data_IF_123158334824
#
_entry.id   IF_123158334824
#
_cell.length_a   1.000
_cell.length_b   1.000
_cell.length_c   1.000
_cell.angle_alpha   90.00
_cell.angle_beta   90.00
_cell.angle_gamma   90.00
#
_symmetry.space_group_name_H-M   'P 1'
#
loop_
_entity.id
_entity.type
_entity.pdbx_description
1 polymer ?
#
# COMPACT_ATOMS: atom_id res chain seq x y z
N UNK A 1 3.86 -26.50 3.67
CA UNK A 1 4.27 -24.91 4.02
C UNK A 1 4.90 -24.57 3.35
N UNK A 2 6.04 -24.40 2.65
CA UNK A 2 6.98 -24.33 2.15
C UNK A 2 6.44 -23.93 0.73
N UNK A 3 5.94 -24.92 -0.07
CA UNK A 3 5.59 -24.98 -1.23
C UNK A 3 3.84 -23.84 -1.31
N UNK A 4 3.59 -23.81 -0.53
CA UNK A 4 2.39 -22.98 -0.67
C UNK A 4 2.70 -21.96 -0.52
N UNK A 5 3.72 -21.20 0.20
CA UNK A 5 4.25 -20.38 0.08
C UNK A 5 4.53 -20.24 -1.20
N UNK A 6 5.46 -20.50 -1.50
CA UNK A 6 5.81 -20.36 -2.71
C UNK A 6 4.91 -20.26 -3.70
N UNK A 7 3.98 -20.79 -4.22
CA UNK A 7 2.52 -20.71 -4.53
C UNK A 7 1.68 -19.34 -5.16
N UNK A 8 1.33 -19.46 -3.15
CA UNK A 8 0.63 -18.31 -3.31
C UNK A 8 1.62 -16.73 -3.89
N UNK A 9 2.63 -16.87 -3.25
CA UNK A 9 3.70 -15.43 -4.02
C UNK A 9 4.02 -15.74 -5.72
N UNK A 10 3.84 -16.80 -6.15
CA UNK A 10 3.72 -17.11 -7.68
C UNK A 10 2.93 -16.30 -8.39
N UNK A 11 1.58 -17.36 -7.68
CA UNK A 11 0.27 -16.62 -8.43
C UNK A 11 -0.28 -15.32 -8.48
N UNK A 12 0.43 -14.75 -7.56
CA UNK A 12 -0.10 -13.07 -6.89
C UNK A 12 0.50 -12.16 -8.19
N UNK A 13 2.23 -13.01 -8.07
CA UNK A 13 3.25 -12.12 -8.88
C UNK A 13 3.10 -11.99 -10.31
N UNK A 14 2.31 -13.87 -10.78
CA UNK A 14 1.92 -13.73 -12.20
C UNK A 14 0.51 -12.85 -12.72
N UNK A 15 -0.31 -12.80 -11.89
CA UNK A 15 -1.48 -12.13 -11.86
C UNK A 15 -1.30 -10.82 -11.90
N UNK A 16 -0.45 -10.75 -10.90
CA UNK A 16 -0.23 -9.13 -11.30
C UNK A 16 0.67 -8.50 -12.49
N UNK A 17 1.63 -8.84 -13.10
CA UNK A 17 2.14 -9.21 -14.51
C UNK A 17 1.47 -9.27 -15.45
N UNK A 18 -0.45 -9.81 -15.58
CA UNK A 18 -1.12 -9.53 -16.51
C UNK A 18 -1.33 -8.31 -17.04
N UNK A 19 -1.56 -7.11 -16.07
CA UNK A 19 -1.94 -5.99 -15.93
C UNK A 19 -0.68 -4.93 -16.07
N UNK A 20 0.26 -5.40 -16.63
CA UNK A 20 1.50 -4.64 -16.95
C UNK A 20 1.24 -3.63 -17.80
N UNK A 21 0.57 -4.19 -19.11
CA UNK A 21 0.74 -2.86 -19.92
C UNK A 21 -0.52 -2.48 -20.06
N UNK A 22 -1.18 -2.31 -18.57
CA UNK A 22 -2.49 -1.91 -18.82
C UNK A 22 -2.42 -0.17 -18.52
N UNK A 23 -3.21 0.43 -19.76
CA UNK A 23 -3.64 2.06 -19.31
C UNK A 23 -3.95 2.59 -18.57
N UNK A 24 -3.41 3.59 -17.60
CA UNK A 24 -3.94 4.23 -16.84
C UNK A 24 -5.01 4.84 -17.17
N UNK A 25 -4.66 5.85 -18.13
CA UNK A 25 -5.81 6.87 -18.83
C UNK A 25 -5.45 6.94 -20.53
N UNK A 26 -5.89 7.86 -20.71
CA UNK A 26 -5.79 7.68 -22.36
C UNK A 26 -4.83 8.92 -22.68
N UNK A 27 -4.04 7.81 -23.28
CA UNK A 27 -2.38 8.67 -23.79
C UNK A 27 -1.59 8.35 -22.72
N UNK A 28 -2.31 7.67 -21.25
CA UNK A 28 -0.87 7.46 -20.38
C UNK A 28 -0.93 5.64 -19.61
N UNK A 29 0.46 5.50 -19.85
CA UNK A 29 0.47 4.00 -18.94
C UNK A 29 0.11 4.40 -17.43
N UNK A 30 0.73 5.28 -17.29
CA UNK A 30 0.82 5.51 -15.46
C UNK A 30 -0.02 6.95 -15.30
N UNK A 31 -1.12 7.08 -14.08
CA UNK A 31 -1.32 8.34 -14.09
C UNK A 31 -1.43 9.21 -12.69
N UNK A 32 -1.80 10.70 -12.22
CA UNK A 32 -1.44 10.49 -10.66
C UNK A 32 -0.04 11.56 -10.39
N UNK A 33 0.00 11.09 -9.32
CA UNK A 33 1.76 11.06 -8.69
C UNK A 33 2.53 9.33 -9.29
N UNK A 34 2.24 8.89 -9.96
CA UNK A 34 3.23 7.26 -10.53
C UNK A 34 3.89 7.96 -11.17
N UNK A 35 3.63 8.90 -12.45
CA UNK A 35 5.02 9.72 -13.56
C UNK A 35 5.85 10.25 -12.29
N UNK A 36 5.59 10.91 -11.03
CA UNK A 36 6.48 11.22 -10.18
C UNK A 36 7.44 10.50 -9.30
N UNK A 37 6.92 9.37 -9.04
CA UNK A 37 7.68 8.16 -8.88
C UNK A 37 8.67 7.83 -9.95
N UNK A 38 8.21 7.34 -10.82
CA UNK A 38 8.85 7.01 -11.98
C UNK A 38 10.12 7.69 -12.62
N UNK A 39 10.05 9.40 -12.44
CA UNK A 39 10.78 10.51 -12.95
C UNK A 39 12.33 10.51 -11.63
N UNK A 40 11.19 10.45 -10.45
CA UNK A 40 12.82 10.60 -9.49
C UNK A 40 13.05 9.46 -9.19
N UNK A 41 12.81 7.49 -9.46
CA UNK A 41 13.58 7.04 -9.65
C UNK A 41 14.81 6.69 -11.22
N UNK A 42 14.63 7.45 -12.02
CA UNK A 42 15.29 7.88 -13.19
C UNK A 42 16.40 8.76 -12.72
N UNK A 43 16.60 9.98 -12.41
CA UNK A 43 16.88 10.79 -11.77
C UNK A 43 18.25 9.99 -10.80
N UNK A 44 17.36 9.35 -10.05
CA UNK A 44 18.50 8.63 -8.91
C UNK A 44 18.99 7.72 -9.44
N UNK A 45 18.75 7.14 -10.83
CA UNK A 45 19.72 5.68 -11.37
C UNK A 45 20.79 6.29 -12.20
N UNK A 46 20.25 7.86 -13.50
CA UNK A 46 21.29 8.44 -13.89
C UNK A 46 22.44 9.06 -13.08
N UNK A 47 21.66 10.15 -12.11
CA UNK A 47 22.30 11.45 -11.81
C UNK A 47 22.94 11.21 -10.25
N UNK A 48 21.93 9.98 -9.69
CA UNK A 48 21.96 9.78 -8.20
C UNK A 48 22.02 11.11 -7.31
N UNK A 49 20.82 11.63 -7.52
CA UNK A 49 20.01 12.52 -6.96
C UNK A 49 18.51 12.60 -6.93
N UNK A 50 18.05 13.73 -6.27
CA UNK A 50 16.49 13.90 -6.20
C UNK A 50 15.67 15.21 -7.01
N UNK A 51 16.68 15.63 -7.93
CA UNK A 51 16.39 16.64 -8.85
C UNK A 51 15.99 16.08 -10.06
N UNK A 52 14.36 17.04 -10.38
CA UNK A 52 13.79 16.08 -11.52
C UNK A 52 13.64 17.16 -12.93
N UNK A 53 14.36 18.71 -12.19
CA UNK A 53 14.11 18.96 -13.77
C UNK A 53 14.71 19.22 -14.94
N UNK A 54 15.67 18.23 -15.13
CA UNK A 54 16.14 18.29 -16.55
C UNK A 54 15.37 16.94 -16.91
N UNK A 55 14.80 15.97 -16.37
CA UNK A 55 13.88 14.81 -16.81
C UNK A 55 12.67 15.79 -17.18
N UNK A 56 11.72 16.45 -16.70
CA UNK A 56 10.74 17.33 -16.73
C UNK A 56 11.25 18.03 -18.30
N UNK A 57 12.33 18.91 -17.90
CA UNK A 57 12.55 19.57 -19.26
C UNK A 57 12.70 18.33 -20.65
N UNK A 58 13.67 17.82 -20.48
CA UNK A 58 13.59 16.73 -21.47
C UNK A 58 12.57 16.22 -22.00
N UNK A 59 11.64 15.90 -20.73
CA UNK A 59 10.38 15.46 -21.20
C UNK A 59 10.69 13.62 -20.90
N UNK A 60 11.31 13.41 -20.55
CA UNK A 60 12.08 12.30 -20.29
C UNK A 60 10.70 11.15 -19.52
N UNK A 61 9.49 11.53 -19.20
CA UNK A 61 7.92 10.65 -19.04
C UNK A 61 7.60 10.82 -20.30
N UNK A 62 7.85 11.03 -21.55
CA UNK A 62 6.92 10.76 -22.53
C UNK A 62 6.76 8.72 -23.07
N UNK A 63 7.90 7.95 -22.87
CA UNK A 63 7.69 6.81 -22.97
C UNK A 63 6.62 6.11 -22.43
N UNK A 64 5.63 6.82 -20.98
CA UNK A 64 5.21 6.04 -20.03
C UNK A 64 3.80 7.03 -19.96
N UNK A 65 4.14 8.20 -19.97
CA UNK A 65 3.02 9.30 -20.37
C UNK A 65 3.25 10.43 -21.38
N UNK A 66 2.41 10.12 -21.94
CA UNK A 66 2.27 10.73 -23.83
C UNK A 66 1.76 12.29 -23.70
N UNK A 67 0.86 12.68 -22.78
CA UNK A 67 0.53 13.77 -22.62
C UNK A 67 1.80 14.29 -21.36
N UNK A 68 1.76 15.97 -21.56
CA UNK A 68 2.02 16.45 -20.56
C UNK A 68 1.67 16.22 -19.09
N UNK A 69 2.99 16.20 -17.82
CA UNK A 69 2.99 15.38 -16.74
C UNK A 69 1.79 16.50 -16.06
N UNK A 70 1.03 16.41 -14.83
CA UNK A 70 0.80 17.33 -14.14
C UNK A 70 2.02 17.60 -13.21
N UNK A 71 1.77 19.08 -13.31
CA UNK A 71 3.43 19.77 -12.55
C UNK A 71 2.85 20.14 -11.66
N UNK A 72 3.62 18.88 -10.10
CA UNK A 72 3.46 18.56 -8.60
C UNK A 72 4.21 19.32 -8.32
N UNK A 73 5.35 19.93 -9.03
CA UNK A 73 6.73 20.48 -8.72
C UNK A 73 6.48 22.23 -8.65
N UNK A 74 7.76 22.86 -7.75
CA UNK A 74 7.94 24.09 -7.79
C UNK A 74 9.24 24.14 -7.61
N UNK A 75 9.82 25.37 -8.76
CA UNK A 75 11.14 25.69 -8.86
C UNK A 75 11.72 26.18 -7.62
N UNK A 76 12.78 25.38 -6.96
CA UNK A 76 13.13 25.77 -5.27
C UNK A 76 14.07 26.22 -4.97
N UNK A 77 14.69 26.94 -5.96
CA UNK A 77 16.22 28.31 -6.32
C UNK A 77 16.22 28.79 -7.75
N UNK A 78 17.17 29.43 -7.60
CA UNK A 78 17.11 30.60 -8.85
C UNK A 78 17.97 29.33 -10.19
N UNK A 79 18.76 28.28 -9.76
CA UNK A 79 18.94 27.74 -10.26
C UNK A 79 17.68 26.73 -11.44
N UNK A 80 15.99 26.74 -10.63
CA UNK A 80 15.34 25.69 -11.27
C UNK A 80 14.86 24.66 -10.76
N UNK A 81 16.07 24.32 -9.54
CA UNK A 81 15.72 23.16 -8.95
C UNK A 81 14.28 22.73 -8.51
N UNK A 82 13.56 21.13 -9.02
CA UNK A 82 12.12 20.78 -8.97
C UNK A 82 12.52 19.27 -8.30
N UNK A 83 12.18 19.32 -6.84
CA UNK A 83 11.75 17.90 -6.27
C UNK A 83 10.52 17.49 -6.03
N UNK A 84 10.14 16.46 -6.56
CA UNK A 84 8.94 15.31 -6.44
C UNK A 84 8.51 15.52 -5.07
N UNK A 85 7.46 16.13 -4.70
CA UNK A 85 6.64 16.11 -3.48
C UNK A 85 5.79 14.64 -2.57
N UNK A 86 7.04 13.91 -2.80
CA UNK A 86 7.06 12.72 -2.64
C UNK A 86 7.98 11.63 -1.88
N UNK A 87 7.65 11.33 -1.13
CA UNK A 87 8.52 10.39 -0.19
C UNK A 87 9.24 9.44 -0.85
N UNK A 88 11.15 9.52 -0.88
CA UNK A 88 11.69 9.04 -1.67
C UNK A 88 12.34 7.22 -1.63
N UNK A 89 11.49 6.43 -0.87
CA UNK A 89 11.91 5.07 -0.34
C UNK A 89 11.31 4.79 -1.87
N UNK A 90 10.10 5.28 -2.60
CA UNK A 90 9.54 3.87 -3.60
C UNK A 90 10.76 3.92 -4.54
N UNK A 91 11.00 5.60 -5.07
CA UNK A 91 11.50 5.74 -6.05
C UNK A 91 13.02 5.33 -6.11
N UNK A 92 13.64 4.93 -4.82
CA UNK A 92 15.09 4.26 -4.33
C UNK A 92 14.94 2.99 -4.74
N UNK A 93 13.42 2.10 -3.93
CA UNK A 93 13.62 0.48 -4.66
C UNK A 93 12.94 0.76 -6.01
N UNK A 94 12.86 1.40 -6.57
CA UNK A 94 12.48 1.47 -8.20
C UNK A 94 13.92 1.76 -9.16
N UNK A 95 14.57 2.07 -8.74
CA UNK A 95 15.68 3.04 -9.18
C UNK A 95 16.70 1.92 -10.54
N UNK A 96 16.91 1.04 -9.79
CA UNK A 96 17.73 -0.12 -10.76
C UNK A 96 16.65 -0.98 -11.54
N UNK A 97 15.29 -1.40 -10.81
CA UNK A 97 14.60 -2.04 -11.86
C UNK A 97 13.74 -0.78 -13.01
N UNK A 98 14.11 0.31 -12.63
CA UNK A 98 13.56 1.22 -14.03
C UNK A 98 14.80 1.10 -14.65
N UNK A 99 15.89 1.60 -14.45
CA UNK A 99 17.26 2.10 -15.34
C UNK A 99 17.61 0.53 -15.77
N UNK A 100 17.24 -0.76 -15.48
CA UNK A 100 17.22 -2.06 -16.59
C UNK A 100 16.04 -2.25 -17.69
N UNK A 101 14.48 -1.62 -17.47
CA UNK A 101 13.89 -2.53 -18.26
C UNK A 101 12.77 -1.16 -18.12
N UNK A 102 12.70 0.25 -17.94
CA UNK A 102 11.98 1.08 -17.47
C UNK A 102 10.75 0.82 -16.57
N UNK A 103 9.51 1.59 -17.39
CA UNK A 103 8.49 1.75 -16.08
C UNK A 103 7.69 0.06 -16.11
N UNK A 104 8.45 -0.54 -17.28
CA UNK A 104 8.04 -2.27 -17.29
C UNK A 104 8.49 -2.84 -15.72
N UNK A 105 9.74 -2.76 -16.16
CA UNK A 105 10.48 -2.90 -14.74
C UNK A 105 10.31 -2.61 -13.09
N UNK A 106 9.74 -1.24 -12.97
CA UNK A 106 9.25 -0.85 -12.18
C UNK A 106 7.63 -1.46 -11.32
N UNK A 107 6.69 -1.60 -12.76
CA UNK A 107 5.83 -2.47 -12.22
C UNK A 107 6.20 -3.91 -11.68
N UNK A 108 6.99 -4.45 -13.00
CA UNK A 108 7.78 -5.84 -12.36
C UNK A 108 8.27 -5.79 -10.58
N UNK A 109 8.49 -4.82 -10.72
CA UNK A 109 9.14 -5.18 -9.22
C UNK A 109 7.69 -5.04 -8.36
N UNK A 110 6.93 -4.36 -8.26
CA UNK A 110 5.69 -4.18 -7.67
C UNK A 110 5.10 -5.76 -7.49
N UNK A 111 5.02 -5.82 -8.87
CA UNK A 111 4.04 -7.46 -8.79
C UNK A 111 4.53 -8.37 -7.69
N UNK A 112 6.50 -8.57 -7.86
CA UNK A 112 7.25 -8.90 -6.75
C UNK A 112 6.53 -8.83 -5.56
N UNK A 113 6.81 -7.93 -5.17
CA UNK A 113 6.57 -7.16 -3.79
C UNK A 113 5.56 -7.59 -3.57
N UNK A 114 4.22 -7.28 -4.06
CA UNK A 114 3.03 -8.08 -3.70
C UNK A 114 2.84 -9.59 -3.65
N UNK A 115 3.70 -10.30 -4.73
CA UNK A 115 3.61 -11.78 -4.59
C UNK A 115 4.58 -12.20 -2.94
N UNK A 116 5.74 -11.42 -2.62
CA UNK A 116 6.44 -11.81 -1.35
C UNK A 116 5.09 -11.16 -0.34
N UNK A 117 4.97 -10.13 -0.06
CA UNK A 117 3.56 -9.77 0.86
C UNK A 117 2.18 -10.95 0.97
N UNK A 118 1.55 -11.43 -0.28
CA UNK A 118 1.27 -12.55 -0.08
C UNK A 118 1.48 -13.93 0.70
N UNK A 119 3.05 -13.81 0.22
CA UNK A 119 3.83 -15.10 1.07
C UNK A 119 4.06 -15.08 2.63
N UNK A 120 4.42 -13.92 2.85
CA UNK A 120 4.52 -13.62 4.76
C UNK A 120 3.27 -13.69 5.01
N UNK A 121 2.18 -13.25 4.67
CA UNK A 121 0.44 -12.90 5.02
C UNK A 121 0.07 -14.86 5.01
N UNK A 122 0.49 -15.09 4.38
CA UNK A 122 0.03 -16.98 4.37
C UNK A 122 1.00 -17.03 5.82
N UNK A 123 2.39 -17.06 5.71
CA UNK A 123 3.26 -17.22 6.82
C UNK A 123 2.95 -16.99 8.21
N UNK A 124 2.57 -15.71 8.22
CA UNK A 124 1.88 -14.70 9.40
C UNK A 124 0.72 -15.75 9.85
N UNK A 125 -0.38 -15.76 9.17
CA UNK A 125 -1.91 -16.27 9.29
C UNK A 125 -1.39 -17.66 10.21
N UNK A 126 -0.39 -18.83 9.44
CA UNK A 126 -0.14 -19.70 9.97
C UNK A 126 0.51 -19.97 10.91
N UNK A 127 1.79 -19.43 11.31
CA UNK A 127 2.61 -18.90 12.36
C UNK A 127 2.35 -17.77 13.25
N UNK A 128 1.54 -17.21 13.40
CA UNK A 128 1.34 -16.23 14.63
C UNK A 128 0.03 -16.50 15.17
N UNK A 129 -0.98 -16.81 14.27
CA UNK A 129 -2.65 -17.10 14.36
C UNK A 129 -3.09 -18.42 14.14
N UNK A 130 -2.17 -19.42 13.76
CA UNK A 130 -2.57 -20.81 13.66
C UNK A 130 -3.59 -21.13 12.61
N UNK A 131 -4.02 -20.28 11.74
CA UNK A 131 -4.82 -20.56 10.40
C UNK A 131 -4.36 -21.96 10.02
N UNK A 132 -5.30 -22.62 9.67
CA UNK A 132 -5.23 -24.10 9.03
C UNK A 132 -4.33 -23.82 7.61
N UNK A 133 -3.69 -24.46 7.45
CA UNK A 133 -2.97 -24.06 5.90
C UNK A 133 -3.49 -23.93 4.87
N UNK A 134 -4.76 -25.16 4.74
CA UNK A 134 -5.49 -25.24 3.49
C UNK A 134 -6.09 -24.20 3.25
N UNK A 135 -7.57 -24.11 3.75
CA UNK A 135 -8.13 -22.68 4.01
C UNK A 135 -7.34 -21.15 3.50
N UNK A 136 -6.72 -21.38 4.50
CA UNK A 136 -5.83 -20.37 4.55
C UNK A 136 -4.98 -20.04 3.07
N UNK A 137 -4.31 -20.64 2.70
CA UNK A 137 -3.60 -21.03 1.49
C UNK A 137 -4.67 -19.99 -0.09
N UNK A 138 -6.14 -20.84 -0.01
CA UNK A 138 -7.14 -20.68 -0.76
C UNK A 138 -7.44 -18.89 -0.47
N UNK A 139 -7.62 -19.03 0.58
CA UNK A 139 -8.56 -17.30 0.44
C UNK A 139 -7.26 -16.24 0.59
N UNK A 140 -6.44 -16.48 1.08
CA UNK A 140 -5.16 -15.14 1.10
C UNK A 140 -4.59 -15.50 -0.50
N UNK A 141 -4.40 -16.62 -1.24
CA UNK A 141 -4.40 -16.59 -2.63
C UNK A 141 -5.33 -15.96 -3.13
N UNK A 142 -6.73 -16.23 -3.23
CA UNK A 142 -7.58 -15.32 -3.89
C UNK A 142 -7.71 -13.87 -3.57
N UNK A 143 -7.70 -13.64 -2.93
CA UNK A 143 -7.76 -12.16 -2.47
C UNK A 143 -6.57 -11.25 -2.99
N UNK A 144 -5.43 -11.81 -3.24
CA UNK A 144 -3.93 -10.98 -3.21
C UNK A 144 -4.23 -11.12 -4.69
N UNK A 145 -5.19 -12.17 -5.36
CA UNK A 145 -5.15 -12.00 -7.02
C UNK A 145 -6.37 -11.23 -7.18
N UNK A 146 -7.18 -10.40 -6.39
CA UNK A 146 -8.10 -9.58 -6.52
C UNK A 146 -8.05 -8.26 -5.63
N UNK A 147 -8.65 -7.32 -6.84
CA UNK A 147 -8.93 -6.45 -6.58
C UNK A 147 -9.05 -5.66 -5.07
N UNK A 148 -8.67 -4.80 -4.28
CA UNK A 148 -7.86 -3.92 -4.70
C UNK A 148 -6.22 -4.28 -4.85
N UNK A 149 -5.84 -5.23 -3.78
CA UNK A 149 -4.64 -6.28 -3.77
C UNK A 149 -4.00 -6.24 -5.17
N UNK A 150 -4.30 -6.87 -6.13
CA UNK A 150 -3.37 -7.06 -6.75
C UNK A 150 -3.93 -5.67 -8.38
N UNK A 151 -4.68 -4.89 -8.19
CA UNK A 151 -4.33 -3.81 -8.54
C UNK A 151 -2.94 -2.94 -8.60
N UNK A 152 -2.57 -2.74 -6.70
CA UNK A 152 -1.45 -2.98 -6.28
C UNK A 152 -0.30 -3.45 -6.29
N UNK A 153 -0.27 -4.69 -6.97
CA UNK A 153 1.08 -4.64 -7.98
C UNK A 153 1.52 -4.12 -9.13
N UNK A 154 0.35 -3.27 -9.91
CA UNK A 154 0.95 -2.76 -10.87
C UNK A 154 0.74 -1.11 -11.25
N UNK A 155 0.61 -0.61 -10.13
CA UNK A 155 0.01 0.63 -9.72
C UNK A 155 1.39 1.31 -9.25
N UNK A 156 1.74 2.66 -9.56
CA UNK A 156 3.08 3.02 -8.82
C UNK A 156 3.32 4.04 -7.76
N UNK A 157 2.39 3.15 -6.69
CA UNK A 157 2.44 3.82 -5.29
C UNK A 157 3.15 3.07 -4.00
N UNK A 158 3.11 3.51 -3.00
CA UNK A 158 3.85 3.05 -1.95
C UNK A 158 3.05 2.18 -1.27
N UNK A 159 1.59 2.18 -1.62
CA UNK A 159 0.78 1.06 -0.81
C UNK A 159 1.44 -0.31 -0.70
N UNK A 160 1.78 -0.74 -2.23
CA UNK A 160 1.98 -2.30 -2.02
C UNK A 160 3.25 -2.76 -0.63
N UNK A 161 4.76 -1.80 -1.09
CA UNK A 161 5.44 -1.72 -0.20
C UNK A 161 5.01 -1.75 1.06
N UNK A 162 4.20 -0.59 1.47
CA UNK A 162 4.05 -0.52 2.65
C UNK A 162 3.28 -1.86 3.06
N UNK A 163 2.26 -2.23 2.78
CA UNK A 163 1.74 -3.53 3.32
C UNK A 163 2.78 -4.64 3.46
N UNK A 164 3.76 -4.77 2.49
CA UNK A 164 4.87 -5.78 3.15
C UNK A 164 5.70 -5.07 3.98
N UNK A 165 6.32 -3.99 4.31
CA UNK A 165 7.36 -3.63 5.57
C UNK A 165 5.97 -3.47 6.88
N UNK A 166 5.14 -2.83 6.36
CA UNK A 166 4.18 -3.16 7.81
C UNK A 166 4.33 -4.91 8.38
N UNK A 167 4.02 -5.71 7.43
CA UNK A 167 3.28 -7.05 7.41
C UNK A 167 5.14 -7.64 8.24
N UNK A 168 6.14 -7.28 7.70
CA UNK A 168 7.12 -7.48 8.00
C UNK A 168 7.64 -6.89 9.30
N UNK A 169 7.29 -5.79 9.97
CA UNK A 169 7.28 -5.12 11.07
C UNK A 169 6.83 -5.76 12.20
N UNK A 170 5.39 -6.09 11.63
CA UNK A 170 4.75 -7.18 12.72
C UNK A 170 5.07 -8.35 13.12
N UNK A 171 5.17 -9.36 11.59
CA UNK A 171 5.72 -10.28 11.98
C UNK A 171 6.86 -10.14 12.98
N UNK A 172 8.30 -9.75 12.77
CA UNK A 172 9.23 -9.57 13.45
C UNK A 172 8.82 -8.70 14.88
N UNK A 173 7.75 -7.96 15.39
CA UNK A 173 7.35 -7.76 16.59
C UNK A 173 6.67 -8.91 17.11
N UNK A 174 5.57 -9.83 16.54
CA UNK A 174 4.56 -10.65 16.65
C UNK A 174 5.59 -12.07 17.00
N UNK A 175 7.14 -12.05 16.75
CA UNK A 175 7.66 -12.93 16.68
C UNK A 175 7.62 -13.47 18.07
N UNK A 176 7.95 -15.03 18.51
CA UNK A 176 7.52 -15.23 19.94
C UNK A 176 8.89 -15.82 20.54
N UNK A 177 10.19 -15.22 19.73
CA UNK A 177 11.80 -15.17 20.28
C UNK A 177 11.80 -13.83 20.57
N UNK A 178 13.12 -13.50 21.61
CA UNK A 178 13.66 -12.35 21.90
C UNK A 178 14.82 -12.26 21.25
N UNK A 179 15.09 -12.94 20.35
CA UNK A 179 16.86 -12.64 19.71
C UNK A 179 16.75 -11.36 19.14
N UNK A 180 17.79 -10.66 19.27
CA UNK A 180 17.95 -8.91 18.98
C UNK A 180 17.43 -8.82 17.68
N UNK A 181 18.16 -9.69 16.72
CA UNK A 181 17.56 -9.63 15.07
C UNK A 181 16.20 -9.61 14.46
N UNK A 182 15.35 -9.94 15.65
CA UNK A 182 13.88 -9.52 15.42
C UNK A 182 13.54 -7.89 15.86
N UNK A 183 14.19 -7.88 17.01
CA UNK A 183 14.62 -6.28 17.20
C UNK A 183 14.75 -5.30 16.04
N UNK A 184 15.76 -5.82 15.35
CA UNK A 184 16.64 -5.16 14.37
C UNK A 184 15.71 -4.80 13.39
N UNK A 185 15.21 -5.73 12.89
CA UNK A 185 13.83 -6.10 11.54
C UNK A 185 12.80 -5.69 11.73
N UNK A 186 12.84 -5.67 13.31
CA UNK A 186 11.41 -4.54 13.34
C UNK A 186 11.25 -2.83 13.74
N UNK A 187 12.57 -2.86 14.24
CA UNK A 187 13.22 -1.16 14.06
C UNK A 187 13.23 -1.15 12.34
N UNK A 188 14.25 -1.66 11.74
CA UNK A 188 14.27 -1.37 10.30
C UNK A 188 13.11 -1.29 9.71
N UNK A 189 11.76 -1.89 9.53
CA UNK A 189 10.97 -1.74 8.71
C UNK A 189 9.81 -0.05 9.30
N UNK A 190 10.05 -0.43 10.52
CA UNK A 190 8.86 0.94 11.34
C UNK A 190 9.76 2.00 10.77
N UNK A 191 11.23 2.35 10.73
CA UNK A 191 11.57 3.37 10.06
C UNK A 191 11.71 3.80 8.47
N UNK A 192 11.29 2.44 8.09
CA UNK A 192 11.20 2.72 6.15
C UNK A 192 10.11 2.95 6.04
N UNK A 193 8.83 3.09 7.19
CA UNK A 193 7.80 3.21 6.84
C UNK A 193 7.32 4.73 6.49
N UNK A 194 7.87 5.77 7.42
CA UNK A 194 8.25 7.40 6.89
C UNK A 194 8.10 7.78 5.74
N UNK A 195 9.06 6.76 5.57
CA UNK A 195 10.58 7.01 4.06
C UNK A 195 9.41 6.44 3.07
N UNK A 196 8.59 5.69 3.19
CA UNK A 196 7.36 5.28 1.63
C UNK A 196 6.40 5.90 1.50
N UNK A 197 5.77 6.60 2.54
CA UNK A 197 5.05 7.77 2.96
C UNK A 197 4.81 8.48 4.12
N UNK A 198 4.74 9.68 4.69
CA UNK A 198 4.44 9.92 5.71
C UNK A 198 2.86 9.55 6.70
N UNK A 199 2.28 9.44 5.61
CA UNK A 199 0.88 9.12 5.93
C UNK A 199 0.84 7.64 6.90
N UNK A 200 2.58 7.19 6.61
CA UNK A 200 2.38 5.46 7.36
C UNK A 200 2.74 5.54 9.05
N UNK A 201 3.48 6.72 8.98
CA UNK A 201 3.82 7.27 10.43
C UNK A 201 2.76 6.95 11.58
N UNK A 202 1.67 6.90 11.54
CA UNK A 202 1.04 6.81 12.40
C UNK A 202 0.57 4.70 12.80
N UNK A 203 1.01 4.49 11.41
CA UNK A 203 1.32 2.52 11.17
C UNK A 203 2.79 2.45 12.18
N UNK A 204 3.53 3.49 11.71
CA UNK A 204 4.97 2.87 12.53
C UNK A 204 4.59 2.83 13.91
N UNK A 205 4.27 4.21 14.58
CA UNK A 205 3.43 4.42 16.00
C UNK A 205 2.81 3.15 16.94
N UNK A 206 2.37 2.72 15.92
CA UNK A 206 1.30 1.08 16.31
C UNK A 206 2.24 0.03 16.52
N UNK A 207 2.39 -0.24 15.27
CA UNK A 207 4.24 -1.37 15.72
C UNK A 207 4.93 -1.02 16.40
N UNK A 208 5.63 0.03 16.69
CA UNK A 208 6.81 0.52 17.67
C UNK A 208 6.19 0.86 18.93
N UNK A 209 4.64 1.10 19.45
CA UNK A 209 3.84 0.79 20.86
C UNK A 209 4.02 -0.50 21.42
N UNK A 210 3.68 -1.40 19.81
CA UNK A 210 3.62 -3.14 20.24
C UNK A 210 4.82 -3.68 20.61
N UNK A 211 6.10 -3.15 19.97
CA UNK A 211 7.64 -3.57 20.45
C UNK A 211 7.61 -3.10 21.70
N UNK A 212 7.38 -1.74 22.23
CA UNK A 212 7.43 -1.55 23.52
C UNK A 212 7.17 -2.96 24.55
N UNK A 213 5.53 -2.47 24.11
CA UNK A 213 4.50 -3.37 24.92
C UNK A 213 5.46 -5.03 25.11
N UNK A 214 5.91 -5.57 24.04
CA UNK A 214 6.30 -6.41 24.28
C UNK A 214 7.56 -6.61 25.25
N UNK A 215 8.47 -6.14 25.15
CA UNK A 215 9.90 -5.75 26.17
C UNK A 215 9.89 -4.80 27.28
N UNK A 216 8.14 -4.37 27.67
CA UNK A 216 8.48 -3.40 28.65
C UNK A 216 8.55 -3.89 30.13
N UNK A 217 8.80 -5.38 30.14
CA UNK A 217 9.51 -5.88 31.95
C UNK A 217 11.37 -5.57 31.67
N UNK A 218 11.72 -5.22 30.26
CA UNK A 218 13.13 -5.25 29.84
C UNK A 218 13.79 -4.22 29.61
N UNK A 219 13.61 -3.39 30.21
CA UNK A 219 14.13 -1.78 30.37
C UNK A 219 15.56 -1.63 29.51
N UNK A 220 16.61 -2.40 29.38
CA UNK A 220 17.85 -2.62 29.19
C UNK A 220 17.76 -2.69 27.41
N UNK A 221 16.64 -3.25 26.93
CA UNK A 221 16.65 -3.72 25.84
C UNK A 221 15.51 -2.33 25.17
N UNK A 222 14.82 -1.66 26.10
CA UNK A 222 14.29 -0.33 25.54
C UNK A 222 15.78 0.78 24.68
N UNK A 223 16.64 0.84 25.22
CA UNK A 223 17.15 2.00 25.80
C UNK A 223 17.69 2.00 23.93
N UNK A 224 18.59 1.12 23.77
CA UNK A 224 19.23 0.77 22.34
C UNK A 224 17.82 0.71 21.21
N UNK A 225 16.60 0.17 21.51
CA UNK A 225 15.28 0.19 20.67
C UNK A 225 14.98 2.21 20.29
N UNK A 226 14.71 2.98 21.66
CA UNK A 226 14.44 4.55 21.92
C UNK A 226 15.69 5.22 21.44
N UNK A 227 16.99 4.51 21.29
CA UNK A 227 17.96 5.75 20.53
C UNK A 227 17.73 5.39 19.06
N UNK A 228 17.76 4.20 18.53
CA UNK A 228 17.48 4.04 17.42
C UNK A 228 16.47 4.72 16.80
N UNK A 229 15.17 4.85 17.07
CA UNK A 229 14.18 5.72 17.08
C UNK A 229 14.18 7.18 17.35
N UNK A 230 14.77 7.72 18.03
CA UNK A 230 15.86 9.00 18.41
C UNK A 230 16.29 9.70 17.00
N UNK A 231 17.60 9.13 16.93
CA UNK A 231 18.36 8.79 15.64
C UNK A 231 18.14 8.90 14.37
N UNK A 232 16.87 7.93 14.05
CA UNK A 232 16.14 7.40 12.54
C UNK A 232 15.03 8.65 12.90
N UNK A 233 14.37 9.51 13.65
CA UNK A 233 13.19 10.43 13.71
C UNK A 233 14.21 11.92 13.63
N UNK A 234 15.53 12.06 13.95
CA UNK A 234 16.53 13.19 14.01
C UNK A 234 17.18 13.24 12.53
N UNK A 235 17.79 12.12 11.96
CA UNK A 235 17.61 12.00 10.54
C UNK A 235 16.49 12.00 9.84
N UNK A 236 15.28 11.64 10.15
CA UNK A 236 14.13 11.66 9.30
C UNK A 236 14.07 13.24 9.21
N UNK A 237 13.87 13.90 10.51
CA UNK A 237 13.63 15.70 10.24
C UNK A 237 14.79 16.61 9.43
N UNK A 238 16.06 16.15 10.05
CA UNK A 238 16.97 16.95 9.78
C UNK A 238 17.32 17.11 7.93
N UNK A 239 17.15 15.29 7.45
CA UNK A 239 17.28 15.44 5.92
C UNK A 239 16.27 16.33 5.53
N UNK A 240 14.59 15.87 6.02
CA UNK A 240 13.76 16.96 5.44
C UNK A 240 13.75 18.11 4.98
N UNK A 241 14.15 18.86 6.17
CA UNK A 241 14.37 20.39 6.18
C UNK A 241 15.83 20.96 5.40
N UNK A 242 16.57 19.95 5.27
CA UNK A 242 17.90 19.92 4.75
C UNK A 242 17.46 19.68 2.74
N UNK A 243 16.96 18.82 2.90
CA UNK A 243 16.73 18.77 1.17
C UNK A 243 15.17 19.78 0.56
N UNK A 244 13.93 19.23 1.44
CA UNK A 244 12.63 19.96 1.00
C UNK A 244 12.44 21.01 1.23
N UNK A 245 13.09 21.85 2.22
CA UNK A 245 12.88 22.70 2.78
C UNK A 245 11.91 22.96 4.49
N UNK A 246 11.22 21.85 3.95
CA UNK A 246 10.15 21.31 5.28
C UNK A 246 10.00 20.07 6.26
N UNK A 247 9.52 20.37 6.92
CA UNK A 247 9.02 18.78 7.85
C UNK A 247 9.05 17.91 6.97
N UNK A 248 8.34 17.84 6.20
CA UNK A 248 7.87 16.76 4.72
C UNK A 248 7.82 17.26 3.51
N UNK A 249 8.13 16.03 2.45
CA UNK A 249 8.02 16.19 1.38
C UNK A 249 7.05 17.36 0.43
N UNK A 250 6.07 17.25 1.17
CA UNK A 250 4.74 17.88 1.05
C UNK A 250 5.49 19.69 0.68
N UNK A 251 6.55 19.99 1.14
CA UNK A 251 6.88 21.72 1.26
C UNK A 251 7.00 22.15 -0.43
N UNK A 252 7.45 20.90 -1.19
CA UNK A 252 8.11 21.52 -2.83
C UNK A 252 6.90 21.20 -3.68
N UNK A 253 6.06 20.98 -2.96
CA UNK A 253 4.65 20.41 -3.65
C UNK A 253 3.82 22.05 -4.43
N UNK A 254 3.70 22.31 -5.38
CA UNK A 254 2.80 22.99 -6.03
C UNK A 254 1.44 23.96 -5.25
N UNK A 255 0.60 22.51 -4.86
CA UNK A 255 -0.64 22.60 -4.06
C UNK A 255 -0.35 23.41 -3.07
N UNK A 256 0.91 23.25 -2.18
CA UNK A 256 1.14 23.30 -0.75
C UNK A 256 1.97 25.01 -0.65
N UNK A 257 2.25 25.56 -1.92
CA UNK A 257 2.93 26.90 -1.64
C UNK A 257 2.50 28.03 -0.86
N UNK A 258 1.32 28.31 -1.12
CA UNK A 258 0.83 29.09 -0.79
C UNK A 258 -0.10 28.94 1.03
N UNK A 259 0.32 27.83 1.17
CA UNK A 259 0.01 26.90 2.74
C UNK A 259 0.57 26.68 3.40
N UNK A 260 0.59 26.09 4.35
CA UNK A 260 1.17 24.70 4.84
C UNK A 260 1.56 23.24 4.42
N UNK A 261 2.82 22.43 4.16
CA UNK A 261 2.78 20.95 4.09
C UNK A 261 1.55 20.12 4.71
N UNK A 262 1.39 20.91 5.95
CA UNK A 262 0.06 20.17 6.77
C UNK A 262 -0.93 20.31 5.80
N UNK A 263 -1.47 21.29 4.69
CA UNK A 263 -2.67 21.19 4.57
C UNK A 263 -2.63 20.19 3.32
N UNK A 264 -2.30 18.73 3.57
CA UNK A 264 -2.54 18.06 2.57
C UNK A 264 -3.36 17.11 3.25
N UNK A 265 -3.82 17.50 4.67
CA UNK A 265 -5.04 16.75 4.94
C UNK A 265 -6.37 17.55 4.89
N UNK A 266 -6.02 18.71 4.56
CA UNK A 266 -6.98 19.38 4.16
C UNK A 266 -6.70 20.91 4.82
N UNK A 267 -7.32 21.98 4.81
CA UNK A 267 -7.16 23.45 5.41
C UNK A 267 -8.38 23.26 6.28
N UNK A 268 -9.37 23.05 5.81
CA UNK A 268 -10.78 22.75 7.35
C UNK A 268 -11.06 21.22 6.78
N UNK A 269 -10.57 20.24 7.46
CA UNK A 269 -11.04 18.97 7.39
C UNK A 269 -11.98 18.87 8.00
N UNK A 270 -13.54 18.50 7.00
CA UNK A 270 -14.67 18.65 7.70
C UNK A 270 -14.93 16.99 8.53
N UNK A 271 -14.35 16.67 9.60
CA UNK A 271 -13.83 15.55 10.60
C UNK A 271 -15.64 14.68 10.10
N UNK A 272 -16.66 15.16 10.65
CA UNK A 272 -18.14 14.97 10.90
C UNK A 272 -18.20 14.52 9.45
N UNK A 273 -18.05 14.94 8.15
CA UNK A 273 -18.12 14.70 7.20
C UNK A 273 -17.86 13.50 6.81
N UNK A 274 -16.04 13.06 7.19
CA UNK A 274 -15.18 12.38 6.97
C UNK A 274 -15.83 11.07 7.35
N UNK A 275 -16.63 11.04 8.48
CA UNK A 275 -16.97 9.75 9.03
C UNK A 275 -17.79 9.11 8.25
N UNK A 276 -18.30 9.48 7.41
CA UNK A 276 -19.21 8.55 6.53
C UNK A 276 -18.45 7.45 5.62
N UNK A 277 -16.91 7.96 6.13
CA UNK A 277 -15.95 6.81 5.42
C UNK A 277 -15.27 5.71 6.00
N UNK A 278 -16.03 5.57 7.22
CA UNK A 278 -15.97 4.53 8.43
C UNK A 278 -16.64 2.95 7.55
N UNK A 279 -17.39 3.08 6.97
CA UNK A 279 -18.38 2.14 6.38
C UNK A 279 -18.38 2.45 5.14
N UNK A 280 -18.59 3.50 4.54
CA UNK A 280 -17.96 4.08 3.06
C UNK A 280 -16.64 3.06 2.41
N UNK A 281 -15.70 3.02 3.23
CA UNK A 281 -14.12 2.03 2.62
C UNK A 281 -14.57 0.56 2.60
N UNK A 282 -16.00 0.28 2.91
CA UNK A 282 -16.65 -0.96 2.99
C UNK A 282 -17.47 -1.26 1.61
N UNK A 283 -18.27 -0.43 1.81
CA UNK A 283 -19.47 -0.44 0.71
C UNK A 283 -19.79 0.49 0.00
N UNK A 284 -19.20 1.52 -0.11
CA UNK A 284 -19.51 2.59 -1.16
C UNK A 284 -19.04 2.13 -2.49
N UNK A 285 -19.80 2.53 -3.63
CA UNK A 285 -19.56 1.50 -4.74
C UNK A 285 -18.70 2.43 -5.58
N UNK A 286 -18.08 3.60 -4.99
CA UNK A 286 -17.12 4.14 -6.27
C UNK A 286 -15.77 3.88 -5.42
N UNK A 287 -15.67 3.84 -3.97
CA UNK A 287 -14.78 4.02 -3.36
C UNK A 287 -14.16 2.40 -2.78
N UNK A 288 -15.37 2.33 -2.14
CA UNK A 288 -15.49 1.39 -1.27
C UNK A 288 -14.96 -0.06 -1.91
N UNK A 289 -13.86 -0.95 -1.25
CA UNK A 289 -13.40 -2.56 -1.24
C UNK A 289 -14.80 -3.42 -1.55
N UNK A 290 -15.45 -3.54 -1.33
CA UNK A 290 -16.58 -4.86 -1.36
C UNK A 290 -17.19 -4.28 -2.90
N UNK A 291 -17.63 -3.29 -3.39
CA UNK A 291 -18.18 -2.94 -4.48
C UNK A 291 -17.53 -3.92 -5.64
N UNK A 292 -15.55 -4.14 -5.30
CA UNK A 292 -14.92 -4.62 -6.05
C UNK A 292 -14.80 -6.26 -6.14
N UNK A 293 -14.88 -6.39 -4.60
CA UNK A 293 -14.52 -7.48 -3.85
C UNK A 293 -15.33 -7.92 -3.29
N UNK A 294 -16.66 -8.77 -3.65
CA UNK A 294 -17.55 -8.42 -2.61
C UNK A 294 -17.28 -9.34 -1.01
N UNK A 295 -16.07 -10.27 -1.21
CA UNK A 295 -16.02 -11.27 0.19
C UNK A 295 -15.17 -10.15 1.24
N UNK A 296 -15.05 -8.83 0.88
CA UNK A 296 -14.76 -8.01 1.88
C UNK A 296 -15.71 -7.80 3.08
N UNK A 297 -16.67 -7.75 2.26
CA UNK A 297 -18.50 -7.98 3.31
C UNK A 297 -18.44 -8.66 4.51
N UNK A 298 -17.70 -9.48 4.50
CA UNK A 298 -17.61 -10.76 5.33
C UNK A 298 -17.25 -10.15 6.87
N UNK A 299 -15.88 -8.95 6.23
CA UNK A 299 -14.94 -8.46 7.35
C UNK A 299 -15.69 -7.81 8.53
N UNK A 300 -16.83 -7.45 9.10
CA UNK A 300 -17.32 -6.69 10.02
C UNK A 300 -17.22 -8.13 10.86
N UNK A 301 -17.95 -9.27 10.15
CA UNK A 301 -18.03 -10.58 10.79
C UNK A 301 -16.76 -11.51 11.16
N UNK A 302 -15.70 -11.37 10.56
CA UNK A 302 -14.45 -11.74 10.77
C UNK A 302 -13.98 -10.95 12.08
N UNK A 303 -13.93 -9.49 11.80
CA UNK A 303 -13.09 -8.97 13.09
C UNK A 303 -13.86 -9.14 13.95
N UNK A 304 -14.92 -9.07 14.28
CA UNK A 304 -15.93 -9.67 15.30
C UNK A 304 -15.54 -10.85 16.23
N UNK A 305 -15.80 -11.83 14.84
CA UNK A 305 -15.44 -13.01 15.68
C UNK A 305 -14.50 -13.38 16.41
N UNK A 306 -13.35 -12.53 15.97
CA UNK A 306 -11.73 -12.15 16.12
C UNK A 306 -11.72 -12.23 17.74
N UNK A 307 -12.08 -11.10 17.81
CA UNK A 307 -11.83 -9.47 18.62
C UNK A 307 -12.99 -10.42 19.82
N UNK A 308 -13.67 -11.54 19.93
CA UNK A 308 -14.82 -11.99 20.53
C UNK A 308 -13.67 -13.37 21.45
N UNK A 309 -12.86 -13.78 20.70
CA UNK A 309 -12.19 -15.30 20.68
C UNK A 309 -10.86 -14.90 21.42
N UNK A 310 -10.35 -14.10 20.89
CA UNK A 310 -8.65 -13.61 20.99
C UNK A 310 -8.43 -12.33 21.22
N UNK A 311 -7.90 -12.45 22.69
CA UNK A 311 -7.04 -11.01 23.14
C UNK A 311 -5.40 -11.48 23.36
N UNK A 312 -4.59 -12.19 22.70
CA UNK A 312 -3.14 -12.39 22.98
C UNK A 312 -2.65 -11.41 22.17
N UNK A 313 -1.17 -10.84 22.35
CA UNK A 313 -0.81 -10.16 21.67
C UNK A 313 -0.25 -9.85 20.57
N UNK A 314 -0.24 -10.92 19.66
CA UNK A 314 -0.64 -10.59 18.40
C UNK A 314 -1.74 -10.09 17.18
N UNK A 315 -2.56 -10.83 17.90
CA UNK A 315 -4.24 -10.42 17.52
C UNK A 315 -4.82 -8.75 18.25
N UNK A 316 -4.21 -8.66 19.35
CA UNK A 316 -4.29 -7.17 19.61
C UNK A 316 -3.69 -6.04 18.83
N UNK A 317 -1.96 -6.25 18.57
CA UNK A 317 -1.19 -5.55 17.64
C UNK A 317 -2.17 -5.94 16.26
N UNK A 318 -2.63 -6.57 15.23
CA UNK A 318 -3.26 -6.75 14.39
C UNK A 318 -4.34 -6.15 14.00
N UNK A 319 -5.38 -5.68 15.31
CA UNK A 319 -6.57 -5.15 15.73
C UNK A 319 -6.13 -3.45 15.59
N UNK A 320 -5.09 -3.36 16.15
CA UNK A 320 -4.71 -1.92 16.62
C UNK A 320 -3.77 -1.09 15.32
N UNK A 321 -3.34 -2.10 14.10
CA UNK A 321 -2.80 -1.77 12.84
C UNK A 321 -3.99 -1.66 11.56
N UNK A 322 -4.61 -2.79 11.85
CA UNK A 322 -6.22 -2.20 10.69
C UNK A 322 -7.05 -0.75 11.20
N UNK A 323 -7.32 -1.07 12.79
CA UNK A 323 -8.08 -0.15 13.34
C UNK A 323 -7.02 1.48 12.38
N UNK A 324 -5.97 1.92 12.73
CA UNK A 324 -4.94 2.74 12.62
C UNK A 324 -4.74 3.20 11.19
N UNK A 325 -5.35 1.85 10.24
CA UNK A 325 -5.63 2.03 9.00
C UNK A 325 -7.07 2.89 8.40
N UNK A 326 -7.85 2.48 8.95
CA UNK A 326 -9.40 2.64 9.06
C UNK A 326 -9.44 4.79 9.64
N UNK A 327 -8.53 4.27 10.46
CA UNK A 327 -8.58 6.10 11.22
C UNK A 327 -7.65 7.09 9.81
N UNK A 328 -6.61 6.86 9.54
CA UNK A 328 -5.93 7.28 8.73
C UNK A 328 -6.87 7.63 7.15
N UNK A 329 -7.34 6.29 6.73
CA UNK A 329 -7.96 6.37 5.51
C UNK A 329 -9.38 7.35 5.97
N UNK A 330 -9.82 7.23 7.06
CA UNK A 330 -11.21 7.95 7.31
C UNK A 330 -11.02 9.80 7.45
N UNK A 331 -9.94 9.97 8.27
CA UNK A 331 -9.52 11.04 8.80
C UNK A 331 -8.61 11.91 8.21
N UNK A 332 -7.57 11.22 8.44
CA UNK A 332 -6.20 12.19 7.53
C UNK A 332 -6.51 12.04 5.92
N UNK A 333 -6.55 11.01 5.08
CA UNK A 333 -6.76 11.15 3.84
C UNK A 333 -7.26 12.64 3.38
N UNK A 334 -7.22 13.30 2.04
CA UNK A 334 -7.64 14.46 1.36
C UNK A 334 -8.73 13.75 1.17
N UNK A 335 -9.10 13.21 0.08
CA UNK A 335 -9.98 12.35 -0.51
C UNK A 335 -9.69 11.18 -0.37
N UNK A 336 -10.99 10.37 -0.91
CA UNK A 336 -10.97 9.10 -1.78
C UNK A 336 -11.15 8.50 -3.18
N UNK A 337 -11.53 9.72 -3.89
CA UNK A 337 -11.86 9.75 -5.00
C UNK A 337 -10.34 10.54 -5.79
N UNK A 338 -9.90 10.16 -7.15
CA UNK A 338 -8.49 10.26 -7.18
C UNK A 338 -8.02 9.41 -8.03
N UNK A 339 -7.23 9.72 -9.11
CA UNK A 339 -7.01 8.66 -9.79
C UNK A 339 -5.83 7.42 -9.73
N UNK A 340 -6.25 7.24 -9.17
CA UNK A 340 -5.66 5.80 -8.84
C UNK A 340 -7.15 4.81 -8.39
N UNK A 341 -6.47 3.34 -8.39
CA UNK A 341 -7.15 2.78 -8.03
C UNK A 341 -8.55 2.15 -6.73
N UNK A 342 -9.60 2.13 -6.52
CA UNK A 342 -10.43 2.02 -5.39
C UNK A 342 -9.85 1.41 -4.42
N UNK A 343 -9.79 1.31 -2.84
CA UNK A 343 -9.36 1.32 -1.85
C UNK A 343 -7.41 1.56 -1.27
N UNK A 344 -6.82 2.20 -1.90
CA UNK A 344 -5.84 3.54 -2.07
C UNK A 344 -5.09 3.50 -0.54
N UNK A 345 -6.32 3.79 0.25
CA UNK A 345 -5.92 3.95 1.11
C UNK A 345 -5.95 3.02 3.01
N UNK A 346 -6.02 1.94 2.47
CA UNK A 346 -6.57 0.95 3.16
C UNK A 346 -5.82 -0.18 2.94
N UNK A 347 -5.04 -0.61 1.85
CA UNK A 347 -4.40 -1.51 0.79
C UNK A 347 -2.97 -2.06 2.06
N UNK A 348 -2.13 -1.00 2.73
CA UNK A 348 -1.49 -1.77 3.25
C UNK A 348 -1.84 -2.14 4.52
N UNK A 349 -3.14 -1.89 5.07
CA UNK A 349 -3.40 -2.94 6.16
C UNK A 349 -4.62 -4.13 5.77
N UNK A 350 -4.99 -3.99 4.25
CA UNK A 350 -5.59 -5.23 3.83
C UNK A 350 -5.23 -6.67 4.00
N UNK A 351 -3.36 -7.00 4.33
CA UNK A 351 -2.97 -8.18 4.68
C UNK A 351 -3.70 -8.56 5.74
N UNK A 352 -3.65 -8.27 6.97
CA UNK A 352 -4.76 -7.83 8.08
C UNK A 352 -5.78 -8.37 8.19
N UNK A 353 -6.66 -7.67 7.36
CA UNK A 353 -8.27 -8.13 7.32
C UNK A 353 -8.36 -9.38 6.55
N UNK A 354 -7.17 -9.75 5.26
CA UNK A 354 -7.32 -11.28 5.16
C UNK A 354 -6.94 -12.31 5.71
N UNK A 355 -6.04 -12.16 6.57
CA UNK A 355 -5.87 -12.86 7.84
C UNK A 355 -6.90 -13.31 8.58
N UNK A 356 -7.37 -12.09 9.16
CA UNK A 356 -8.89 -12.25 9.78
C UNK A 356 -10.37 -12.86 8.88
N UNK A 357 -10.17 -12.66 7.70
CA UNK A 357 -11.51 -13.76 7.14
C UNK A 357 -10.63 -14.82 6.87
N UNK A 358 -9.50 -15.60 6.47
CA UNK A 358 -9.08 -16.80 6.80
C UNK A 358 -9.29 -17.17 8.26
N UNK A 359 -9.24 -16.73 9.18
CA UNK A 359 -9.35 -17.37 10.58
C UNK A 359 -10.77 -17.56 10.52
N UNK A 360 -11.84 -16.58 10.41
CA UNK A 360 -13.02 -16.48 10.53
C UNK A 360 -13.40 -18.07 9.42
N UNK A 361 -13.42 -18.23 8.22
CA UNK A 361 -13.66 -19.30 7.36
C UNK A 361 -12.98 -20.29 8.19
N UNK A 362 -11.88 -20.93 8.76
CA UNK A 362 -11.43 -21.72 8.86
C UNK A 362 -11.36 -22.85 8.29
N UNK A 363 -11.65 -24.46 8.80
CA UNK A 363 -12.42 -25.47 7.67
C UNK A 363 -13.43 -25.48 7.67
N UNK A 364 -14.13 -24.84 7.78
CA UNK A 364 -16.02 -24.67 7.47
C UNK A 364 -16.11 -24.39 6.20
N UNK A 365 -15.54 -26.10 4.90
CA UNK A 365 -16.45 -26.04 3.78
C UNK A 365 -17.10 -25.07 3.25
N UNK A 366 -18.10 -25.10 3.32
CA UNK A 366 -19.22 -23.80 3.03
C UNK A 366 -18.83 -21.86 3.01
N UNK A 367 -18.30 -21.94 4.13
CA UNK A 367 -17.70 -20.87 4.16
C UNK A 367 -16.63 -20.28 3.45
N UNK A 368 -15.19 -21.74 3.25
CA UNK A 368 -14.49 -21.48 2.19
C UNK A 368 -14.79 -21.22 0.56
N UNK A 369 -15.98 -22.04 0.47
CA UNK A 369 -16.44 -22.34 -1.04
C UNK A 369 -16.96 -20.64 -1.28
N UNK A 370 -17.86 -20.39 -0.61
CA UNK A 370 -18.79 -19.15 -0.37
C UNK A 370 -17.25 -17.54 -0.70
N UNK A 371 -16.73 -17.84 0.32
CA UNK A 371 -15.56 -16.70 0.13
C UNK A 371 -15.05 -16.56 -1.03
N UNK A 372 -14.06 -17.53 -1.30
CA UNK A 372 -13.39 -17.73 -2.52
C UNK A 372 -13.89 -17.66 -3.68
N UNK A 373 -14.87 -18.34 -4.23
CA UNK A 373 -15.78 -18.33 -5.08
C UNK A 373 -16.21 -16.63 -5.33
N UNK A 374 -16.89 -16.29 -4.37
CA UNK A 374 -17.17 -14.50 -4.22
C UNK A 374 -15.77 -13.47 -4.64
N UNK A 375 -14.62 -13.87 -4.08
CA UNK A 375 -13.04 -13.14 -4.21
C UNK A 375 -12.83 -13.46 -5.82
N UNK A 376 -12.93 -14.68 -6.07
CA UNK A 376 -12.46 -14.80 -7.60
C UNK A 376 -13.48 -14.53 -8.59
N UNK A 377 -14.49 -13.84 -8.35
CA UNK A 377 -15.31 -12.75 -9.19
C UNK A 377 -14.57 -11.17 -9.34
N UNK A 378 -14.08 -11.07 -8.30
CA UNK A 378 -12.99 -9.67 -8.20
C UNK A 378 -11.87 -10.07 -9.11
N UNK A 379 -11.04 -10.71 -8.65
CA UNK A 379 -10.05 -11.19 -9.63
C UNK A 379 -10.60 -11.46 -11.08
N UNK A 380 -11.51 -11.89 -11.14
CA UNK A 380 -12.18 -12.10 -13.17
C UNK A 380 -12.18 -10.75 -13.80
N UNK A 381 -13.36 -9.82 -12.46
CA UNK A 381 -13.21 -8.62 -12.95
C UNK A 381 -11.98 -7.81 -13.43
N UNK A 382 -11.18 -7.84 -12.68
CA UNK A 382 -9.68 -6.86 -12.78
C UNK A 382 -9.15 -7.72 -13.39
N UNK A 383 -9.13 -8.83 -14.21
CA UNK A 383 -8.24 -9.52 -15.42
C UNK A 383 -8.81 -8.78 -16.43
N UNK A 384 -10.32 -9.01 -16.33
CA UNK A 384 -11.43 -8.41 -17.59
C UNK A 384 -11.40 -6.63 -17.80
N UNK A 385 -11.01 -6.12 -16.63
CA UNK A 385 -10.26 -4.52 -16.89
C UNK A 385 -8.85 -4.42 -17.43
N UNK A 386 -8.19 -5.05 -16.57
CA UNK A 386 -6.78 -5.35 -17.43
C UNK A 386 -6.32 -5.22 -18.94
N UNK A 387 -6.95 -6.27 -19.40
CA UNK A 387 -7.34 -6.52 -20.46
C UNK A 387 -7.70 -5.63 -21.87
N UNK A 388 -8.88 -5.09 -21.18
CA UNK A 388 -9.83 -3.78 -21.80
C UNK A 388 -8.78 -2.84 -21.76
N UNK A 389 -8.44 -2.25 -20.84
CA UNK A 389 -7.38 -1.23 -20.45
C UNK A 389 -5.71 -1.51 -21.54
N UNK A 390 -5.08 -2.96 -21.62
CA UNK A 390 -4.37 -3.44 -22.60
C UNK A 390 -4.57 -3.03 -23.95
N UNK A 391 -5.88 -3.06 -24.31
CA UNK A 391 -6.42 -3.24 -26.02
C UNK A 391 -7.06 -1.63 -26.26
N UNK A 392 -7.05 -0.79 -25.21
CA UNK A 392 -6.90 0.78 -25.67
C UNK A 392 -8.71 0.94 -25.29
N UNK A 393 -9.31 -0.05 -25.22
CA UNK A 393 -10.78 -0.24 -25.05
C UNK A 393 -11.46 0.86 -23.77
N UNK A 394 -10.54 0.64 -22.71
CA UNK A 394 -10.60 1.10 -21.51
C UNK A 394 -9.58 1.76 -20.78
N UNK A 395 -9.34 2.76 -20.07
CA UNK A 395 -8.52 3.44 -19.74
C UNK A 395 -8.70 3.03 -17.33
N UNK A 396 -7.74 2.42 -16.78
CA UNK A 396 -7.91 1.58 -15.60
C UNK A 396 -8.58 2.75 -14.21
N UNK A 397 -8.70 3.76 -14.57
CA UNK A 397 -8.57 4.99 -13.97
C UNK A 397 -9.97 6.33 -13.85
N UNK A 398 -10.22 6.11 -15.45
CA UNK A 398 -11.49 6.80 -15.73
C UNK A 398 -12.51 5.74 -16.46
N UNK A 399 -12.75 4.75 -17.08
CA UNK A 399 -13.12 3.74 -17.32
C UNK A 399 -13.62 2.71 -16.72
N UNK A 400 -13.27 2.66 -15.34
CA UNK A 400 -13.21 1.41 -14.77
C UNK A 400 -15.03 1.04 -13.70
N UNK A 401 -15.27 2.77 -13.93
CA UNK A 401 -16.78 2.15 -13.30
C UNK A 401 -17.64 1.80 -14.44
N UNK A 402 -17.46 1.97 -15.71
CA UNK A 402 -18.15 1.24 -16.57
C UNK A 402 -17.64 0.12 -17.28
N UNK A 403 -16.85 -0.69 -16.02
CA UNK A 403 -16.83 -2.20 -16.64
C UNK A 403 -17.76 -3.27 -16.65
N UNK A 404 -17.63 -3.76 -18.01
CA UNK A 404 -18.83 -5.02 -18.23
C UNK A 404 -19.06 -6.04 -17.53
N UNK A 405 -18.41 -5.86 -16.40
CA UNK A 405 -18.36 -7.62 -15.50
C UNK A 405 -19.69 -7.29 -14.96
N UNK A 406 -20.45 -8.34 -14.97
CA UNK A 406 -21.66 -8.76 -14.77
C UNK A 406 -22.19 -8.08 -13.32
N UNK A 407 -20.96 -8.84 -12.42
CA UNK A 407 -21.23 -8.72 -11.09
C UNK A 407 -21.27 -7.10 -10.31
N UNK A 408 -20.18 -6.43 -10.70
CA UNK A 408 -19.83 -5.30 -11.16
C UNK A 408 -21.12 -4.53 -11.53
N UNK A 409 -21.86 -4.58 -12.23
CA UNK A 409 -23.21 -3.74 -13.09
C UNK A 409 -24.19 -3.81 -11.96
N UNK A 410 -24.18 -5.05 -11.12
CA UNK A 410 -25.54 -5.51 -10.20
C UNK A 410 -25.50 -4.77 -8.90
N UNK A 411 -24.22 -4.76 -8.64
CA UNK A 411 -23.58 -3.85 -7.07
C UNK A 411 -23.55 -2.56 -7.13
N UNK A 412 -23.32 -1.78 -8.42
CA UNK A 412 -23.41 -0.46 -8.71
C UNK A 412 -24.70 0.31 -9.42
N UNK A 413 -25.36 -0.62 -9.66
CA UNK A 413 -27.11 -0.18 -10.14
C UNK A 413 -28.11 0.01 -8.65
#
# INVERSE_FOLDING_TARGET
MRLRLLLVGLVTFGVSLLAIDARSTYGARVSSDEPQYLITALSLWEDFDLDVSDEIGERRYEPFHEVTINQQTIALNDSGQELSPHDPLLPLILMVPYGIAGWVGAKMMLSFVMGLCASLTLHVAGSRFGASPGPATWVIGAFFTSAPLTSYGTHIFPAGPAALTLMAAFWAVAHPSWAKRWDVLAVVAIVALPWLSVKYVPHATVIALGLVWKHRSASKRLIPIGAAFVVAGMTYLLLHRGIYGGWTVYSTGDHFVDGSEFDVVGRRPRLLQRSRRLIGLIIDTQFGIGAWTPSFLAMPAALTALGRVRRDFPSVLAAGVILMGWIVATWVALTMHGWWWPGRQITPVLPFVVIAIALWVGDRSRHLVGVVTATLLGTATWLILAWEASTGRRALIVDFYDVESPWYQVLAS
#
